data_IF_753049161951
#
_entry.id   IF_753049161951
#
_cell.length_a   1.000
_cell.length_b   1.000
_cell.length_c   1.000
_cell.angle_alpha   90.00
_cell.angle_beta   90.00
_cell.angle_gamma   90.00
#
_symmetry.space_group_name_H-M   'P 1'
#
loop_
_entity.id
_entity.type
_entity.pdbx_description
1 polymer ?
#
# COMPACT_ATOMS: atom_id res chain seq x y z
N UNK A 1 22.35 -21.68 -34.84
CA UNK A 1 23.36 -21.51 -33.64
C UNK A 1 22.35 -22.69 -32.46
N UNK A 2 23.00 -23.74 -31.88
CA UNK A 2 22.55 -24.55 -31.10
C UNK A 2 21.97 -23.66 -29.70
N UNK A 3 20.55 -23.80 -29.60
CA UNK A 3 19.58 -23.16 -28.57
C UNK A 3 20.73 -24.11 -27.47
N UNK A 4 21.38 -23.21 -26.31
CA UNK A 4 21.88 -23.68 -24.96
C UNK A 4 20.66 -24.37 -24.08
N UNK A 5 20.90 -25.42 -23.88
CA UNK A 5 19.87 -25.67 -22.93
C UNK A 5 20.03 -25.42 -21.59
N UNK A 6 18.82 -24.32 -20.86
CA UNK A 6 18.39 -24.27 -19.38
C UNK A 6 18.55 -25.21 -18.48
N UNK A 7 19.78 -25.52 -17.57
CA UNK A 7 19.82 -26.10 -16.57
C UNK A 7 18.68 -26.33 -15.69
N UNK A 8 17.89 -27.37 -14.99
CA UNK A 8 16.79 -27.17 -14.33
C UNK A 8 17.27 -26.82 -12.83
N UNK A 9 15.68 -25.79 -12.41
CA UNK A 9 16.49 -25.40 -10.78
C UNK A 9 15.22 -25.16 -10.23
N UNK A 10 15.13 -25.13 -8.65
CA UNK A 10 14.06 -24.53 -7.99
C UNK A 10 13.32 -23.68 -8.40
N UNK A 11 11.62 -23.34 -8.29
CA UNK A 11 10.81 -22.30 -8.09
C UNK A 11 11.50 -21.69 -6.99
N UNK A 12 11.69 -20.23 -6.79
CA UNK A 12 11.77 -19.37 -5.65
C UNK A 12 10.71 -19.48 -4.45
N UNK A 13 9.44 -19.54 -5.11
CA UNK A 13 8.61 -19.56 -4.33
C UNK A 13 7.95 -21.35 -3.96
N UNK A 14 7.65 -21.95 -4.39
CA UNK A 14 7.37 -23.20 -4.54
C UNK A 14 8.27 -24.13 -4.30
N UNK A 15 9.49 -23.84 -4.45
CA UNK A 15 10.99 -24.58 -4.25
C UNK A 15 10.87 -26.31 -5.74
N UNK A 16 9.37 -26.35 -5.99
CA UNK A 16 8.98 -27.61 -7.52
C UNK A 16 10.59 -27.24 -8.46
N UNK A 17 11.41 -28.42 -8.83
CA UNK A 17 12.37 -27.97 -9.46
C UNK A 17 11.52 -28.29 -11.18
N UNK A 18 12.15 -27.06 -11.94
CA UNK A 18 11.43 -26.99 -13.14
C UNK A 18 12.55 -26.24 -14.11
N UNK A 19 12.37 -26.34 -15.38
CA UNK A 19 13.58 -26.40 -16.37
C UNK A 19 13.14 -24.77 -17.25
N UNK A 20 13.67 -24.03 -17.31
CA UNK A 20 13.11 -22.88 -17.87
C UNK A 20 13.05 -22.51 -19.31
N UNK A 21 11.97 -21.79 -19.51
CA UNK A 21 11.96 -21.58 -21.00
C UNK A 21 13.07 -21.15 -21.60
N UNK A 22 13.59 -21.55 -22.47
CA UNK A 22 14.62 -21.16 -23.57
C UNK A 22 14.68 -19.46 -23.74
N UNK A 23 13.99 -18.80 -24.28
CA UNK A 23 13.28 -17.91 -24.15
C UNK A 23 14.11 -16.89 -22.99
N UNK A 24 13.22 -17.08 -21.87
CA UNK A 24 13.38 -16.39 -20.68
C UNK A 24 15.03 -16.51 -20.03
N UNK A 25 15.21 -18.05 -20.00
CA UNK A 25 16.65 -18.36 -19.36
C UNK A 25 17.05 -18.43 -18.18
N UNK A 26 18.08 -17.31 -17.67
CA UNK A 26 18.32 -17.28 -16.00
C UNK A 26 17.30 -16.46 -15.39
N UNK A 27 16.26 -15.51 -16.20
CA UNK A 27 15.59 -14.32 -15.61
C UNK A 27 14.27 -14.86 -15.33
N UNK A 28 13.55 -16.55 -15.95
CA UNK A 28 12.75 -17.24 -15.06
C UNK A 28 12.52 -17.07 -13.70
N UNK A 29 12.36 -16.71 -12.55
CA UNK A 29 13.04 -17.08 -11.29
C UNK A 29 11.91 -18.22 -10.93
N UNK A 30 10.79 -18.52 -11.12
CA UNK A 30 9.28 -19.34 -10.72
C UNK A 30 9.34 -20.38 -11.71
N UNK A 31 8.32 -21.16 -11.27
CA UNK A 31 8.23 -22.32 -12.29
C UNK A 31 6.87 -21.84 -13.58
N UNK A 32 6.62 -20.84 -13.72
CA UNK A 32 5.55 -20.69 -14.30
C UNK A 32 3.86 -20.90 -13.74
N UNK A 33 3.70 -21.18 -12.82
CA UNK A 33 2.64 -21.42 -12.52
C UNK A 33 2.24 -19.85 -11.69
N UNK A 34 0.76 -19.18 -12.02
CA UNK A 34 0.01 -18.14 -11.91
C UNK A 34 0.64 -17.58 -10.55
N UNK A 35 0.18 -18.96 -9.63
CA UNK A 35 0.36 -18.24 -7.86
C UNK A 35 1.97 -17.87 -7.36
N UNK A 36 2.49 -18.97 -8.37
CA UNK A 36 4.37 -18.46 -7.93
C UNK A 36 4.48 -17.39 -8.73
N UNK A 37 4.49 -16.92 -9.82
CA UNK A 37 4.42 -16.23 -10.41
C UNK A 37 3.91 -14.09 -9.95
N UNK A 38 2.70 -14.53 -9.78
CA UNK A 38 2.10 -13.64 -8.35
C UNK A 38 2.40 -13.32 -7.63
N UNK A 39 2.84 -14.39 -6.47
CA UNK A 39 3.66 -14.15 -5.37
C UNK A 39 5.82 -13.60 -5.32
N UNK A 40 5.95 -13.75 -6.65
CA UNK A 40 7.08 -13.17 -7.10
C UNK A 40 7.07 -11.41 -7.41
N UNK A 41 5.89 -11.65 -8.18
CA UNK A 41 5.75 -10.00 -8.64
C UNK A 41 5.42 -9.16 -7.68
N UNK A 42 4.48 -9.51 -6.83
CA UNK A 42 4.22 -8.89 -5.29
C UNK A 42 5.42 -8.95 -4.25
N UNK A 43 6.39 -9.66 -4.52
CA UNK A 43 7.58 -9.31 -4.03
C UNK A 43 8.76 -8.32 -4.18
N UNK A 44 8.47 -8.43 -5.63
CA UNK A 44 9.60 -7.75 -6.25
C UNK A 44 9.21 -6.15 -6.77
N UNK A 45 7.93 -6.08 -6.33
CA UNK A 45 7.33 -4.83 -6.80
C UNK A 45 7.21 -4.69 -4.83
N UNK A 46 7.38 -5.02 -4.21
CA UNK A 46 7.42 -4.58 -2.94
C UNK A 46 8.40 -4.21 -2.11
N UNK A 47 9.77 -4.77 -2.99
CA UNK A 47 11.12 -4.67 -2.93
C UNK A 47 11.93 -3.22 -3.44
N UNK A 48 11.24 -2.94 -4.59
CA UNK A 48 11.28 -1.71 -6.16
C UNK A 48 10.23 -0.87 -5.19
N UNK A 49 9.42 -0.54 -4.36
CA UNK A 49 8.34 0.37 -4.00
C UNK A 49 9.12 1.21 -2.96
N UNK A 50 10.27 0.06 -2.15
CA UNK A 50 10.71 0.51 -0.78
C UNK A 50 12.38 1.02 -1.11
N UNK A 51 12.78 0.48 -2.47
CA UNK A 51 13.97 1.29 -2.95
C UNK A 51 14.09 2.57 -3.49
N UNK A 52 12.22 2.70 -3.80
CA UNK A 52 11.99 3.95 -4.50
C UNK A 52 10.34 4.41 -4.59
N UNK A 53 10.44 5.14 -3.12
CA UNK A 53 9.56 5.27 -2.06
C UNK A 53 9.27 6.87 -2.52
N UNK A 54 9.73 7.77 -3.30
CA UNK A 54 9.70 8.99 -3.88
C UNK A 54 8.69 8.81 -4.97
N UNK A 55 8.66 8.06 -6.30
CA UNK A 55 7.94 7.52 -7.32
C UNK A 55 6.55 6.64 -6.91
N UNK A 56 6.91 6.08 -5.70
CA UNK A 56 5.68 5.17 -5.57
C UNK A 56 5.26 5.85 -4.85
N UNK A 57 4.89 7.19 -4.01
CA UNK A 57 4.22 7.77 -3.45
C UNK A 57 3.84 9.14 -4.59
N UNK A 58 4.06 9.09 -5.78
CA UNK A 58 3.93 9.68 -6.80
C UNK A 58 2.67 8.81 -7.13
N UNK A 59 2.96 7.67 -8.01
CA UNK A 59 1.90 7.10 -8.93
C UNK A 59 0.84 6.81 -7.89
N UNK A 60 1.32 6.82 -6.46
CA UNK A 60 -0.13 6.12 -5.44
C UNK A 60 -1.17 7.42 -5.40
N UNK A 61 -0.61 8.77 -5.48
CA UNK A 61 -0.98 9.92 -5.53
C UNK A 61 -1.89 10.43 -6.46
N UNK A 62 -1.30 9.88 -7.92
CA UNK A 62 -1.50 10.01 -9.30
C UNK A 62 -2.98 9.46 -9.46
N UNK A 63 -2.80 7.69 -8.80
CA UNK A 63 -3.77 7.27 -9.27
C UNK A 63 -5.43 7.44 -8.09
N UNK A 64 -5.28 7.81 -6.86
CA UNK A 64 -5.79 8.45 -6.18
C UNK A 64 -6.61 9.40 -6.43
N UNK A 65 -5.88 10.80 -7.31
CA UNK A 65 -6.67 12.05 -7.81
C UNK A 65 -7.41 11.56 -9.31
N UNK A 66 -6.62 10.54 -9.55
CA UNK A 66 -7.31 10.34 -11.63
C UNK A 66 -8.89 9.46 -11.17
N UNK A 67 -8.68 8.65 -9.47
CA UNK A 67 -10.35 8.11 -9.07
C UNK A 67 -11.10 8.99 -8.62
N UNK A 68 -10.25 10.12 -7.69
CA UNK A 68 -11.07 11.48 -7.46
C UNK A 68 -12.13 11.72 -8.33
N UNK A 69 -11.48 12.43 -9.86
CA UNK A 69 -11.81 12.55 -11.26
C UNK A 69 -12.86 11.76 -11.73
N UNK A 70 -13.05 11.10 -11.27
CA UNK A 70 -13.80 9.99 -11.81
C UNK A 70 -15.26 9.79 -11.25
N UNK A 71 -15.09 9.98 -10.08
CA UNK A 71 -15.91 10.38 -9.28
C UNK A 71 -16.85 11.36 -9.21
N UNK A 72 -16.31 12.53 -9.89
CA UNK A 72 -17.52 13.70 -9.96
C UNK A 72 -18.31 13.73 -10.78
N UNK A 73 -18.12 12.82 -11.56
CA UNK A 73 -18.79 12.34 -13.58
C UNK A 73 -20.07 11.96 -13.18
N UNK A 74 -20.17 10.99 -12.28
CA UNK A 74 -21.63 10.32 -12.38
C UNK A 74 -22.74 11.40 -11.29
N UNK A 75 -23.33 11.76 -12.05
CA UNK A 75 -25.10 12.49 -11.42
C UNK A 75 -25.64 11.53 -12.61
N UNK A 76 -27.37 11.21 -12.04
CA UNK A 76 -27.79 10.04 -12.62
C UNK A 76 -28.68 10.06 -13.94
N UNK A 77 -28.80 9.13 -14.63
CA UNK A 77 -30.06 8.81 -15.43
C UNK A 77 -30.82 8.03 -15.74
N UNK A 78 -32.05 7.64 -15.13
CA UNK A 78 -33.08 6.57 -15.35
C UNK A 78 -32.59 4.94 -14.70
N UNK A 79 -33.69 5.04 -14.05
CA UNK A 79 -34.00 3.78 -13.56
C UNK A 79 -34.45 2.78 -14.33
N UNK A 80 -34.54 1.53 -13.81
CA UNK A 80 -35.43 0.50 -13.53
C UNK A 80 -35.46 -0.05 -12.27
N UNK A 81 -36.75 -0.21 -11.79
CA UNK A 81 -37.01 -0.73 -10.62
C UNK A 81 -36.91 -2.20 -10.26
N UNK A 82 -36.17 -2.34 -8.68
CA UNK A 82 -37.06 -2.90 -8.12
C UNK A 82 -37.00 -3.15 -6.77
N UNK A 83 -37.90 -2.98 -5.42
CA UNK A 83 -37.07 -2.73 -4.30
C UNK A 83 -36.97 -3.85 -3.64
N UNK A 84 -36.11 -4.21 -2.73
CA UNK A 84 -36.64 -4.40 -1.43
C UNK A 84 -35.49 -4.02 -0.11
N UNK A 85 -35.74 -3.28 0.67
CA UNK A 85 -35.53 -3.47 2.13
C UNK A 85 -34.49 -4.31 2.48
N UNK A 86 -33.54 -3.65 3.06
CA UNK A 86 -33.06 -4.86 4.27
C UNK A 86 -31.77 -3.92 4.97
N UNK A 87 -32.53 -3.45 5.84
CA UNK A 87 -31.14 -2.51 6.75
C UNK A 87 -30.62 -3.72 8.07
N UNK A 88 -29.52 -3.64 7.90
CA UNK A 88 -28.88 -4.23 8.84
C UNK A 88 -26.92 -3.42 8.62
N UNK A 89 -26.33 -3.40 9.97
CA UNK A 89 -24.94 -2.53 9.58
C UNK A 89 -23.80 -3.35 9.77
N UNK A 90 -23.10 -2.92 8.95
CA UNK A 90 -21.73 -3.56 9.18
C UNK A 90 -20.41 -2.22 8.74
N UNK A 91 -20.23 -2.26 10.75
CA UNK A 91 -18.90 -1.52 11.00
C UNK A 91 -17.51 -2.20 10.34
N UNK A 92 -17.43 -0.79 9.69
CA UNK A 92 -15.72 -1.05 9.25
C UNK A 92 -15.32 -0.06 10.15
N UNK A 93 -14.72 -0.56 11.51
CA UNK A 93 -14.01 0.25 12.25
C UNK A 93 -12.89 1.02 11.60
N UNK A 94 -12.95 2.21 11.85
CA UNK A 94 -12.97 3.20 11.77
C UNK A 94 -11.39 3.60 12.75
N UNK A 95 -9.90 2.79 12.33
CA UNK A 95 -8.92 2.64 12.95
C UNK A 95 -8.52 4.59 13.11
N UNK A 96 -8.47 4.83 14.17
CA UNK A 96 -7.63 6.39 14.24
C UNK A 96 -8.67 7.77 13.91
N UNK A 97 -9.32 7.57 14.79
CA UNK A 97 -9.71 9.38 15.20
C UNK A 97 -9.18 10.75 14.55
N UNK A 98 -10.23 10.96 13.66
CA UNK A 98 -10.38 11.51 13.05
C UNK A 98 -11.90 12.74 13.25
N UNK A 99 -12.08 13.66 14.25
CA UNK A 99 -13.17 14.30 13.49
C UNK A 99 -14.17 13.93 12.22
N UNK A 100 -15.02 13.40 11.93
CA UNK A 100 -15.84 13.26 10.80
C UNK A 100 -16.17 14.74 10.35
N UNK A 101 -15.17 15.37 9.34
CA UNK A 101 -15.14 16.12 8.86
C UNK A 101 -16.36 16.04 7.78
N UNK A 102 -16.63 17.15 7.58
CA UNK A 102 -18.54 17.42 7.02
C UNK A 102 -18.31 16.79 5.34
N UNK A 103 -17.03 15.49 5.02
CA UNK A 103 -16.48 15.38 3.68
C UNK A 103 -17.13 16.46 2.06
N UNK A 104 -18.74 15.89 2.05
CA UNK A 104 -19.24 16.06 0.87
C UNK A 104 -19.37 18.04 0.67
N UNK A 105 -19.63 18.49 1.85
CA UNK A 105 -19.21 20.20 1.88
C UNK A 105 -17.73 21.05 1.52
N UNK A 106 -17.12 19.81 2.23
CA UNK A 106 -15.69 20.05 1.97
C UNK A 106 -14.89 19.75 1.04
N UNK A 107 -15.49 18.89 -0.18
CA UNK A 107 -15.13 18.48 -1.77
C UNK A 107 -15.84 18.99 -2.16
N UNK A 108 -16.88 19.74 -1.98
CA UNK A 108 -17.92 21.21 -2.82
C UNK A 108 -16.93 22.35 -2.98
N UNK A 109 -16.73 22.81 -1.78
CA UNK A 109 -15.56 23.92 -1.30
C UNK A 109 -14.08 23.86 -1.73
N UNK A 110 -13.58 22.92 -1.62
CA UNK A 110 -12.46 22.84 -1.70
C UNK A 110 -11.52 21.71 -3.17
N UNK A 111 -12.69 20.83 -3.32
CA UNK A 111 -11.98 19.90 -4.29
C UNK A 111 -11.56 18.74 -3.98
N UNK A 112 -11.97 17.37 -4.75
CA UNK A 112 -12.01 15.78 -3.86
C UNK A 112 -10.06 15.86 -4.43
N UNK A 113 -9.20 16.47 -5.37
CA UNK A 113 -8.17 16.34 -5.62
C UNK A 113 -7.85 17.13 -4.65
N UNK A 114 -7.39 18.36 -4.19
CA UNK A 114 -7.17 18.79 -2.85
C UNK A 114 -7.18 18.49 -1.32
N UNK A 115 -8.12 17.63 -1.18
CA UNK A 115 -8.40 16.81 0.19
C UNK A 115 -7.58 15.60 0.35
N UNK A 116 -7.49 14.23 -1.36
CA UNK A 116 -6.32 13.92 -1.06
C UNK A 116 -4.94 13.97 -0.95
N UNK A 117 -4.64 15.56 -1.51
CA UNK A 117 -3.55 15.91 -1.37
C UNK A 117 -3.33 16.23 -0.12
N UNK A 118 -4.14 17.23 0.67
CA UNK A 118 -4.45 17.39 2.49
C UNK A 118 -3.88 16.27 3.45
N UNK A 119 -4.85 14.52 2.94
CA UNK A 119 -4.80 13.80 3.70
C UNK A 119 -3.36 12.85 3.32
N UNK A 120 -3.01 13.39 2.42
CA UNK A 120 -1.67 12.72 1.72
C UNK A 120 -0.62 13.10 3.06
N UNK A 121 -0.68 14.38 2.80
CA UNK A 121 0.47 15.30 3.35
C UNK A 121 0.68 15.36 5.21
N UNK A 122 -0.89 15.20 5.04
CA UNK A 122 -0.99 14.79 6.97
C UNK A 122 -0.64 13.35 7.10
N UNK A 123 -1.30 12.49 6.50
CA UNK A 123 -0.28 11.28 6.82
C UNK A 123 1.29 11.05 6.83
N UNK A 124 1.77 11.75 6.19
CA UNK A 124 3.37 11.76 6.03
C UNK A 124 3.96 12.41 6.85
N UNK A 125 3.46 13.75 7.72
CA UNK A 125 3.36 14.77 8.73
C UNK A 125 3.84 13.73 9.74
N UNK A 126 2.14 13.05 10.19
CA UNK A 126 1.87 11.91 11.46
C UNK A 126 3.29 10.98 11.73
N UNK A 127 3.69 10.01 10.53
CA UNK A 127 4.49 9.39 10.71
C UNK A 127 5.66 9.34 10.60
N UNK A 128 5.92 11.27 10.29
CA UNK A 128 7.56 11.65 10.58
C UNK A 128 7.63 12.00 11.78
N UNK A 129 6.49 12.57 12.57
CA UNK A 129 6.61 13.11 14.11
C UNK A 129 6.19 12.07 14.63
N UNK A 130 5.86 10.93 14.29
CA UNK A 130 5.79 9.69 15.02
C UNK A 130 7.20 8.87 15.58
N UNK A 131 7.84 9.00 14.30
CA UNK A 131 9.65 8.10 13.81
C UNK A 131 10.21 9.15 15.12
N UNK A 132 10.40 10.34 15.30
CA UNK A 132 11.06 11.47 16.08
C UNK A 132 10.76 11.23 17.18
N UNK A 133 8.81 11.19 17.76
CA UNK A 133 9.02 10.82 19.24
C UNK A 133 9.00 9.29 19.30
N UNK A 134 9.92 8.29 18.68
CA UNK A 134 9.33 6.74 19.13
C UNK A 134 10.87 6.67 18.93
N UNK A 135 12.02 7.79 18.47
CA UNK A 135 13.74 8.01 18.63
C UNK A 135 13.80 8.58 20.13
N UNK A 136 13.04 9.57 20.16
CA UNK A 136 13.40 10.16 21.68
C UNK A 136 12.88 9.44 22.88
N UNK A 137 11.66 8.65 23.05
CA UNK A 137 11.97 7.85 23.77
C UNK A 137 12.43 6.63 23.86
N UNK A 138 12.86 6.01 22.93
CA UNK A 138 14.11 5.09 23.09
C UNK A 138 15.51 5.74 23.15
N UNK A 139 15.73 6.90 23.07
CA UNK A 139 16.77 7.55 24.12
C UNK A 139 16.37 7.74 25.99
N UNK A 140 15.67 8.58 26.00
CA UNK A 140 14.98 8.23 27.35
C UNK A 140 14.88 7.47 28.36
N UNK A 141 14.38 6.30 27.28
CA UNK A 141 14.51 4.90 28.13
C UNK A 141 16.00 4.20 28.31
N UNK A 142 17.18 4.38 27.59
CA UNK A 142 17.96 3.49 27.71
C UNK A 142 19.25 4.52 28.48
N UNK A 143 18.46 6.01 28.82
CA UNK A 143 19.00 6.98 29.98
C UNK A 143 18.58 6.75 31.42
N UNK A 144 17.05 6.51 31.56
CA UNK A 144 16.81 6.11 32.70
C UNK A 144 17.67 5.01 32.89
N UNK A 145 17.38 3.91 31.88
CA UNK A 145 18.59 2.71 32.75
C UNK A 145 19.66 2.66 33.29
N UNK A 146 20.21 3.77 33.19
CA UNK A 146 21.30 4.03 33.34
C UNK A 146 21.99 4.59 34.57
N UNK A 147 20.83 5.60 35.29
CA UNK A 147 21.06 5.63 36.54
C UNK A 147 21.10 4.73 37.60
N UNK A 148 21.91 5.34 38.46
CA UNK A 148 22.49 4.23 39.83
C UNK A 148 21.26 4.03 40.39
N UNK A 149 20.65 3.25 40.72
CA UNK A 149 19.77 2.58 41.51
C UNK A 149 20.42 3.37 43.09
N UNK A 150 19.77 4.05 43.34
CA UNK A 150 19.87 4.99 44.53
C UNK A 150 19.27 3.44 45.95
N UNK A 151 20.28 2.96 46.26
CA UNK A 151 19.98 1.50 47.25
C UNK A 151 19.71 2.52 48.97
N UNK A 152 18.85 2.67 49.39
CA UNK A 152 18.22 2.81 50.72
C UNK A 152 19.14 2.30 51.53
#
# INVERSE_FOLDING_TARGET
MPRRKSKKRPCRICRKWFTPDPRIGDRQKTCGDHECMRKWHTRKCAEWNRNNRKCAQESYLHDKLAQAAQGESDEPKKASAAATTSIAPVSTAHAASFPQLPRCLVQEVIGAQQLVIMEYIARQLFRAVQEVINRQVSKNTRDSTRLPRKSC
#
